data_IF_815081637432
#
_entry.id   IF_815081637432
#
_cell.length_a   1.000
_cell.length_b   1.000
_cell.length_c   1.000
_cell.angle_alpha   90.00
_cell.angle_beta   90.00
_cell.angle_gamma   90.00
#
_symmetry.space_group_name_H-M   'P 1'
#
loop_
_entity.id
_entity.type
_entity.pdbx_description
1 polymer ?
#
# COMPACT_ATOMS: atom_id res chain seq x y z
N UNK A 1 -64.34 6.65 -6.25
CA UNK A 1 -63.27 7.64 -6.65
C UNK A 1 -62.83 8.05 -5.43
N UNK A 2 -61.73 7.90 -5.09
CA UNK A 2 -60.92 8.42 -3.70
C UNK A 2 -59.64 8.00 -4.39
N UNK A 3 -58.43 9.32 -5.18
CA UNK A 3 -57.27 9.16 -5.25
C UNK A 3 -56.45 9.34 -3.83
N UNK A 4 -55.62 8.05 -4.02
CA UNK A 4 -54.43 7.84 -2.72
C UNK A 4 -52.95 8.72 -3.42
N UNK A 5 -52.35 9.36 -2.82
CA UNK A 5 -50.93 9.88 -2.55
C UNK A 5 -50.30 8.76 -2.13
N UNK A 6 -49.49 8.08 -2.18
CA UNK A 6 -48.35 7.38 -2.09
C UNK A 6 -46.84 7.86 -2.08
N UNK A 7 -46.32 8.54 -0.86
CA UNK A 7 -45.24 9.16 -0.94
C UNK A 7 -44.24 8.21 -1.03
N UNK A 8 -43.63 8.24 -1.93
CA UNK A 8 -42.27 7.27 -1.88
C UNK A 8 -40.63 7.70 -0.80
N UNK A 9 -40.52 7.85 0.08
CA UNK A 9 -39.26 7.92 0.44
C UNK A 9 -38.39 7.45 -0.34
N UNK A 10 -37.77 7.85 -0.92
CA UNK A 10 -35.96 7.31 -1.52
C UNK A 10 -34.96 7.57 -0.24
N UNK A 11 -34.88 5.80 0.51
CA UNK A 11 -33.61 5.82 1.17
C UNK A 11 -32.62 5.36 0.24
N UNK A 12 -31.78 6.18 -0.13
CA UNK A 12 -30.56 6.08 -0.87
C UNK A 12 -29.50 5.54 -0.30
N UNK A 13 -29.46 3.81 -0.18
CA UNK A 13 -28.76 2.92 -0.08
C UNK A 13 -27.59 3.17 -1.02
N UNK A 14 -26.41 3.73 -0.95
CA UNK A 14 -25.61 4.01 -1.71
C UNK A 14 -24.32 2.75 -1.06
N UNK A 15 -24.85 1.71 -1.56
CA UNK A 15 -23.28 0.62 -1.17
C UNK A 15 -22.23 1.06 -2.14
N UNK A 16 -21.33 2.17 -1.41
CA UNK A 16 -20.34 1.98 -2.67
C UNK A 16 -18.90 1.08 -2.57
N UNK A 17 -19.79 -0.39 -3.40
CA UNK A 17 -19.21 -1.31 -3.55
C UNK A 17 -17.34 -0.50 -4.09
N UNK A 18 -16.55 -1.12 -2.68
CA UNK A 18 -15.20 -0.61 -3.20
C UNK A 18 -14.74 -1.62 -4.10
N UNK A 19 -14.89 -1.67 -5.59
CA UNK A 19 -14.00 -1.98 -6.49
C UNK A 19 -12.81 -2.12 -6.37
N UNK A 20 -11.75 -2.89 -5.69
CA UNK A 20 -10.27 -3.36 -5.91
C UNK A 20 -10.49 -3.44 -7.63
N UNK A 21 -9.75 -1.70 -8.05
CA UNK A 21 -9.42 -2.49 -9.46
C UNK A 21 -7.98 -3.39 -9.16
N UNK A 22 -8.53 -4.53 -9.21
CA UNK A 22 -7.12 -5.26 -9.64
C UNK A 22 -6.24 -5.22 -10.77
N UNK A 23 -4.99 -5.21 -10.82
CA UNK A 23 -4.08 -4.38 -12.03
C UNK A 23 -4.46 -5.54 -13.22
N UNK A 24 -4.59 -5.12 -14.38
CA UNK A 24 -5.09 -5.40 -15.23
C UNK A 24 -3.77 -6.51 -15.91
N UNK A 25 -4.49 -7.85 -16.62
CA UNK A 25 -3.76 -8.36 -17.64
C UNK A 25 -2.44 -9.36 -17.12
N UNK A 26 -1.65 -10.13 -16.10
CA UNK A 26 -0.30 -10.83 -16.24
C UNK A 26 -0.52 -11.82 -17.42
N UNK A 27 0.47 -11.18 -18.33
CA UNK A 27 1.18 -12.06 -19.51
C UNK A 27 2.19 -12.54 -18.75
N UNK A 28 2.12 -13.69 -18.08
CA UNK A 28 3.48 -14.50 -18.14
C UNK A 28 3.83 -15.33 -19.48
N UNK A 29 4.85 -14.62 -20.07
CA UNK A 29 5.39 -15.26 -21.15
C UNK A 29 6.18 -16.27 -20.70
N UNK A 30 5.41 -17.61 -21.03
CA UNK A 30 5.87 -19.18 -20.14
C UNK A 30 7.48 -19.41 -20.99
N UNK A 31 7.45 -18.56 -22.15
CA UNK A 31 8.88 -18.77 -22.46
C UNK A 31 10.43 -18.33 -22.20
N UNK A 32 9.98 -16.98 -21.63
CA UNK A 32 11.11 -15.99 -20.62
C UNK A 32 10.73 -16.28 -19.13
N UNK A 33 9.58 -16.49 -18.77
CA UNK A 33 9.73 -16.48 -17.32
C UNK A 33 9.39 -15.40 -16.69
N UNK A 34 8.63 -14.01 -17.60
CA UNK A 34 8.91 -13.02 -17.64
C UNK A 34 7.31 -12.84 -17.09
N UNK A 35 7.20 -12.02 -15.91
CA UNK A 35 5.85 -11.16 -15.37
C UNK A 35 5.85 -9.63 -16.09
N UNK A 36 4.95 -9.51 -16.76
CA UNK A 36 4.29 -7.64 -17.34
C UNK A 36 3.08 -7.69 -16.76
N UNK A 37 2.92 -6.59 -16.10
CA UNK A 37 2.50 -5.52 -15.94
C UNK A 37 1.99 -3.75 -16.65
N UNK A 38 1.11 -3.58 -17.23
CA UNK A 38 0.72 -2.53 -17.73
C UNK A 38 -0.28 -2.07 -17.00
N UNK A 39 0.60 -0.30 -16.19
CA UNK A 39 0.87 0.55 -15.41
C UNK A 39 0.22 1.71 -15.80
N UNK A 40 -0.43 2.64 -15.11
CA UNK A 40 -1.03 3.75 -15.72
C UNK A 40 -0.10 4.31 -16.54
N UNK A 41 -0.22 5.43 -17.02
CA UNK A 41 0.47 6.50 -18.17
C UNK A 41 0.75 5.93 -19.21
N UNK A 42 0.44 4.60 -19.45
CA UNK A 42 1.41 3.66 -20.57
C UNK A 42 2.80 3.02 -19.80
N UNK A 43 3.17 2.90 -18.74
CA UNK A 43 4.46 2.17 -18.31
C UNK A 43 3.92 1.20 -18.49
N UNK A 44 5.02 0.13 -18.69
CA UNK A 44 4.92 -1.24 -18.86
C UNK A 44 6.10 -1.84 -17.62
N UNK A 45 5.93 -2.47 -16.37
CA UNK A 45 6.65 -2.89 -15.49
C UNK A 45 6.79 -4.91 -15.70
N UNK A 46 8.14 -4.43 -15.83
CA UNK A 46 8.74 -6.39 -16.22
C UNK A 46 9.16 -6.88 -15.32
N UNK A 47 9.02 -8.23 -14.76
CA UNK A 47 10.00 -8.65 -13.53
C UNK A 47 10.22 -10.41 -14.37
N UNK A 48 11.64 -10.19 -14.06
CA UNK A 48 12.19 -11.30 -14.88
C UNK A 48 13.03 -11.92 -13.59
N UNK A 49 13.27 -13.32 -13.95
CA UNK A 49 14.75 -14.16 -13.06
C UNK A 49 15.45 -14.18 -14.37
N UNK A 50 16.87 -14.42 -13.86
CA UNK A 50 17.94 -14.57 -14.63
C UNK A 50 18.95 -15.13 -13.70
N UNK A 51 19.43 -15.95 -14.56
CA UNK A 51 20.63 -17.10 -14.18
C UNK A 51 22.05 -16.44 -14.33
N UNK A 52 22.93 -15.53 -14.21
CA UNK A 52 24.06 -14.62 -13.52
C UNK A 52 25.22 -15.91 -12.79
N UNK A 53 26.17 -15.74 -12.92
CA UNK A 53 27.10 -16.50 -12.46
C UNK A 53 26.72 -17.76 -11.65
N UNK A 54 25.63 -18.58 -11.75
CA UNK A 54 24.86 -19.70 -11.12
C UNK A 54 24.22 -19.55 -9.99
N UNK A 55 24.02 -17.77 -9.84
CA UNK A 55 23.21 -17.63 -9.10
C UNK A 55 21.51 -16.99 -9.61
N UNK A 56 20.84 -16.88 -9.14
CA UNK A 56 19.09 -16.49 -9.71
C UNK A 56 19.28 -14.55 -9.47
N UNK A 57 19.23 -14.54 -9.83
CA UNK A 57 19.09 -12.81 -9.75
C UNK A 57 17.81 -11.97 -10.67
N UNK A 58 16.67 -11.92 -9.74
CA UNK A 58 15.92 -11.02 -9.57
C UNK A 58 16.24 -9.72 -11.11
N UNK A 59 15.88 -9.60 -11.98
CA UNK A 59 15.82 -7.66 -12.80
C UNK A 59 14.00 -7.40 -12.67
N UNK A 60 13.89 -5.98 -12.62
CA UNK A 60 12.65 -5.10 -12.77
C UNK A 60 13.40 -4.14 -13.82
N UNK A 61 12.68 -4.28 -14.82
CA UNK A 61 12.74 -2.93 -15.97
C UNK A 61 11.48 -2.48 -15.49
N UNK A 62 11.20 -1.09 -15.82
CA UNK A 62 10.42 0.00 -16.20
C UNK A 62 10.51 0.33 -18.02
N UNK A 63 9.74 0.39 -18.31
CA UNK A 63 9.33 0.31 -20.50
C UNK A 63 8.50 1.46 -20.08
N UNK A 64 8.80 2.56 -20.72
CA UNK A 64 7.87 3.45 -21.72
C UNK A 64 7.99 4.04 -23.18
N UNK A 65 6.77 3.73 -23.88
CA UNK A 65 7.34 3.94 -25.37
C UNK A 65 8.38 2.55 -25.87
N UNK A 66 9.50 2.95 -26.50
CA UNK A 66 10.31 2.15 -27.00
C UNK A 66 11.59 2.22 -25.55
N UNK A 67 11.70 3.11 -24.36
CA UNK A 67 12.82 3.05 -23.92
C UNK A 67 12.49 2.12 -22.59
N UNK A 68 13.85 1.75 -22.21
CA UNK A 68 13.56 0.49 -20.98
C UNK A 68 14.59 0.69 -19.89
N UNK A 69 14.41 0.81 -18.37
CA UNK A 69 14.97 1.03 -17.46
C UNK A 69 15.06 -0.17 -16.69
N UNK A 70 16.30 -0.46 -16.13
CA UNK A 70 16.63 -1.46 -15.02
C UNK A 70 16.35 -0.25 -13.58
N UNK A 71 15.32 -0.88 -12.90
CA UNK A 71 14.51 -0.22 -11.70
C UNK A 71 15.22 -0.62 -10.35
N UNK A 72 15.74 -2.55 -10.54
CA UNK A 72 16.03 -2.88 -9.58
C UNK A 72 16.69 -4.30 -9.88
N UNK A 73 17.85 -4.41 -9.02
CA UNK A 73 18.17 -6.37 -9.31
C UNK A 73 18.76 -6.38 -7.85
N UNK A 74 18.81 -7.91 -7.74
CA UNK A 74 19.02 -8.44 -6.34
C UNK A 74 19.13 -9.81 -6.89
N UNK A 75 20.27 -10.97 -6.04
CA UNK A 75 19.88 -12.06 -6.06
C UNK A 75 18.87 -12.65 -4.96
N UNK A 76 18.69 -13.74 -5.51
CA UNK A 76 17.68 -14.35 -4.19
C UNK A 76 17.97 -15.90 -4.30
N UNK A 77 17.08 -16.53 -3.12
CA UNK A 77 17.12 -17.90 -3.21
C UNK A 77 16.16 -18.47 -4.05
N UNK A 78 16.46 -19.54 -5.16
CA UNK A 78 15.31 -20.26 -5.94
C UNK A 78 14.26 -20.68 -5.35
N UNK A 79 13.53 -19.56 -4.81
CA UNK A 79 12.25 -19.82 -3.77
C UNK A 79 11.06 -18.99 -4.49
N UNK A 80 10.33 -18.90 -4.81
CA UNK A 80 9.23 -17.80 -5.36
C UNK A 80 8.70 -16.60 -4.46
N UNK A 81 9.08 -17.24 -3.49
CA UNK A 81 8.81 -16.21 -2.32
C UNK A 81 9.65 -15.07 -1.79
N UNK A 82 10.65 -15.48 -2.20
CA UNK A 82 11.68 -13.57 -2.74
C UNK A 82 12.30 -13.37 -3.24
N UNK A 83 11.14 -13.35 -4.98
CA UNK A 83 11.49 -12.68 -6.05
C UNK A 83 10.01 -12.10 -5.61
N UNK A 84 10.81 -10.53 -6.53
CA UNK A 84 9.79 -9.32 -5.86
C UNK A 84 8.42 -9.33 -6.50
N UNK A 85 7.21 -9.09 -6.19
CA UNK A 85 6.13 -8.91 -6.17
C UNK A 85 5.48 -7.52 -6.76
N UNK A 86 4.59 -7.72 -7.57
CA UNK A 86 3.82 -6.02 -8.15
C UNK A 86 2.51 -6.57 -7.50
N UNK A 87 1.95 -6.01 -6.52
CA UNK A 87 0.34 -6.40 -6.00
C UNK A 87 -0.46 -5.04 -6.40
N UNK A 88 -0.24 -4.83 -7.50
CA UNK A 88 -1.30 -3.76 -8.06
C UNK A 88 -1.58 -2.18 -7.43
N UNK A 89 -0.79 -1.92 -7.35
CA UNK A 89 -0.33 -0.16 -6.28
C UNK A 89 0.47 0.64 -7.55
N UNK A 90 -0.72 1.34 -7.93
CA UNK A 90 -0.19 2.38 -9.08
C UNK A 90 -0.96 3.67 -9.08
N UNK A 91 0.31 4.03 -8.23
CA UNK A 91 0.06 5.71 -8.00
C UNK A 91 0.09 6.23 -9.33
N UNK A 92 0.11 7.93 -9.62
CA UNK A 92 0.14 8.22 -10.74
C UNK A 92 1.96 8.38 -11.15
N UNK A 93 2.95 8.82 -10.29
CA UNK A 93 3.67 9.26 -10.51
C UNK A 93 4.88 7.98 -10.10
N UNK A 94 4.38 7.28 -9.11
CA UNK A 94 5.31 5.84 -8.59
C UNK A 94 4.43 4.74 -8.46
N UNK A 95 4.98 3.94 -8.32
CA UNK A 95 4.49 2.25 -7.64
C UNK A 95 5.52 1.65 -7.06
N UNK A 96 4.93 0.37 -6.59
CA UNK A 96 5.16 -0.32 -5.45
C UNK A 96 5.40 -1.81 -5.48
N UNK A 97 6.64 -2.43 -5.24
CA UNK A 97 7.03 -3.49 -5.21
C UNK A 97 6.78 -4.04 -3.59
N UNK A 98 6.65 -5.72 -3.74
CA UNK A 98 6.98 -6.24 -2.41
C UNK A 98 7.86 -7.20 -2.62
N UNK A 99 8.54 -7.66 -1.29
CA UNK A 99 9.56 -8.06 -1.41
C UNK A 99 9.75 -9.27 0.06
N UNK A 100 9.94 -10.38 -0.18
CA UNK A 100 9.81 -11.03 1.26
C UNK A 100 11.15 -10.91 1.79
N UNK A 101 11.65 -10.77 2.92
CA UNK A 101 12.84 -10.96 3.80
C UNK A 101 12.66 -11.32 5.08
N UNK A 102 11.82 -12.61 5.28
CA UNK A 102 11.32 -12.95 6.79
C UNK A 102 9.86 -12.39 7.00
N UNK A 103 9.71 -10.95 6.31
CA UNK A 103 7.93 -10.24 6.66
C UNK A 103 7.95 -9.83 4.90
N UNK A 104 7.26 -9.44 4.87
CA UNK A 104 6.84 -8.69 3.51
C UNK A 104 7.26 -6.74 3.71
N UNK A 105 8.06 -6.35 2.79
CA UNK A 105 8.95 -5.67 2.74
C UNK A 105 8.12 -4.83 1.39
N UNK A 106 7.81 -3.36 1.69
CA UNK A 106 7.19 -2.52 0.44
C UNK A 106 8.46 -1.69 -0.24
N UNK A 107 8.76 -1.31 -1.23
CA UNK A 107 9.36 -0.20 -1.47
C UNK A 107 8.61 0.81 -2.69
N UNK A 108 8.30 1.85 -3.08
CA UNK A 108 7.74 2.97 -3.64
C UNK A 108 9.03 3.09 -4.36
N UNK A 109 8.87 3.16 -5.92
CA UNK A 109 9.54 3.82 -6.59
C UNK A 109 8.81 4.77 -7.75
N UNK A 110 9.64 6.21 -8.12
CA UNK A 110 9.30 7.41 -8.94
C UNK A 110 9.51 6.87 -10.04
N UNK A 111 8.47 6.70 -11.19
CA UNK A 111 8.05 6.39 -12.59
C UNK A 111 9.30 6.99 -13.59
N UNK A 112 8.98 8.17 -13.39
CA UNK A 112 10.26 9.21 -14.01
C UNK A 112 11.68 9.11 -13.67
N UNK A 113 11.95 9.21 -12.09
CA UNK A 113 13.84 8.68 -12.05
C UNK A 113 13.61 7.57 -11.80
N UNK A 114 13.10 6.66 -11.59
CA UNK A 114 13.24 4.68 -11.79
C UNK A 114 13.96 4.69 -10.99
N UNK A 115 14.52 5.30 -9.26
CA UNK A 115 14.67 5.53 -8.16
C UNK A 115 13.79 4.85 -7.33
N UNK A 116 13.89 4.01 -6.14
CA UNK A 116 13.61 4.23 -4.80
C UNK A 116 13.35 5.47 -4.10
N UNK A 117 12.27 5.56 -3.61
CA UNK A 117 11.81 6.69 -3.06
C UNK A 117 11.68 6.78 -1.66
N UNK A 118 10.97 5.19 -0.98
CA UNK A 118 10.73 5.13 0.36
C UNK A 118 10.96 3.55 0.20
N UNK A 119 11.30 3.08 1.55
CA UNK A 119 11.14 1.42 2.01
C UNK A 119 10.49 1.44 2.82
N UNK A 120 9.36 0.70 3.27
CA UNK A 120 8.31 0.69 4.48
C UNK A 120 8.07 -0.70 4.40
N UNK A 121 6.98 -0.64 5.49
CA UNK A 121 5.39 -1.54 5.72
C UNK A 121 4.80 -1.02 5.45
N UNK A 122 3.21 -1.80 4.75
CA UNK A 122 2.50 -1.58 4.22
C UNK A 122 1.31 -1.48 4.79
N UNK A 123 0.62 -0.04 5.44
CA UNK A 123 -0.29 0.05 6.37
C UNK A 123 -1.65 0.53 5.73
N UNK A 124 -1.86 0.64 4.56
CA UNK A 124 -3.35 0.86 4.02
C UNK A 124 -2.82 2.03 2.63
N UNK A 125 -3.83 2.12 1.41
CA UNK A 125 -3.71 2.81 0.82
C UNK A 125 -5.06 2.84 -0.20
N UNK A 126 -4.76 4.29 -0.88
CA UNK A 126 -5.71 4.98 -1.51
C UNK A 126 -5.34 5.02 -2.95
N UNK A 127 -5.00 4.19 -4.13
CA UNK A 127 -4.56 4.72 -5.24
C UNK A 127 -5.43 5.96 -6.39
N UNK A 128 -6.44 6.29 -6.19
CA UNK A 128 -7.57 7.10 -6.64
C UNK A 128 -6.79 8.51 -6.13
N UNK A 129 -6.81 8.43 -5.40
CA UNK A 129 -6.25 10.08 -4.08
C UNK A 129 -4.91 10.00 -4.35
N UNK A 130 -3.91 9.09 -4.59
CA UNK A 130 -2.68 9.13 -4.71
C UNK A 130 -2.46 9.67 -2.73
N UNK A 131 -2.53 8.60 -2.04
CA UNK A 131 -2.67 8.14 -0.79
C UNK A 131 -2.02 6.80 -0.38
N UNK A 132 -0.84 7.19 0.72
CA UNK A 132 -0.23 6.05 1.08
C UNK A 132 -0.20 6.36 2.28
N UNK A 133 -0.73 5.23 3.56
CA UNK A 133 -0.36 4.55 4.91
C UNK A 133 0.84 3.72 4.95
N UNK A 134 1.95 4.38 5.67
CA UNK A 134 2.92 3.33 5.90
C UNK A 134 3.61 3.57 7.61
N UNK A 135 4.46 2.11 7.68
CA UNK A 135 4.87 2.00 8.61
C UNK A 135 6.42 2.21 8.28
N UNK A 136 7.19 3.69 9.09
CA UNK A 136 8.43 3.80 8.88
C UNK A 136 9.54 2.96 9.36
N UNK A 137 10.56 2.13 8.66
CA UNK A 137 11.36 1.53 9.10
C UNK A 137 12.40 2.33 9.95
N UNK A 138 12.65 2.07 11.29
CA UNK A 138 13.08 2.66 12.12
C UNK A 138 14.72 1.96 12.43
N UNK A 139 15.60 2.73 11.99
CA UNK A 139 16.88 1.96 11.19
C UNK A 139 17.78 1.28 12.59
N UNK A 140 17.50 1.31 13.99
CA UNK A 140 18.16 1.10 15.11
C UNK A 140 17.99 0.03 16.21
N UNK A 141 16.82 -0.73 16.03
CA UNK A 141 16.82 -2.08 16.99
C UNK A 141 16.17 -3.29 16.51
N UNK A 142 17.02 -4.34 16.01
CA UNK A 142 16.54 -5.47 16.05
C UNK A 142 15.31 -6.36 17.49
N UNK A 143 14.47 -6.61 17.21
CA UNK A 143 13.23 -6.77 18.35
C UNK A 143 12.78 -6.20 19.17
N UNK A 144 12.75 -4.64 19.02
CA UNK A 144 11.63 -3.82 19.72
C UNK A 144 11.10 -2.91 18.86
N UNK A 145 9.83 -3.20 18.39
CA UNK A 145 9.21 -2.13 17.64
C UNK A 145 8.93 -1.21 18.69
N UNK A 146 9.86 -0.72 19.16
CA UNK A 146 9.72 0.89 19.74
C UNK A 146 9.06 2.10 18.87
N UNK A 147 8.02 2.02 18.98
CA UNK A 147 7.14 3.17 18.70
C UNK A 147 7.11 3.00 16.92
N UNK A 148 7.04 2.26 16.44
CA UNK A 148 6.62 2.63 14.96
C UNK A 148 5.84 3.34 14.01
N UNK A 149 6.56 4.56 13.34
CA UNK A 149 5.89 5.66 13.22
C UNK A 149 5.00 5.51 11.92
N UNK A 150 4.04 6.21 12.05
CA UNK A 150 2.82 5.58 11.68
C UNK A 150 3.42 7.59 10.09
N UNK A 151 2.55 7.03 8.77
CA UNK A 151 2.45 8.22 8.74
C UNK A 151 1.85 8.06 7.15
N UNK A 152 0.80 8.95 7.08
CA UNK A 152 0.22 9.28 5.82
C UNK A 152 1.03 9.98 4.68
N UNK A 153 0.65 9.82 3.89
CA UNK A 153 1.95 9.98 2.27
C UNK A 153 0.45 10.67 1.56
N UNK A 154 1.09 11.96 1.13
CA UNK A 154 0.50 12.51 -0.11
C UNK A 154 0.88 12.42 -0.74
N UNK A 155 0.83 11.87 -1.88
CA UNK A 155 1.78 11.72 -3.09
C UNK A 155 1.94 12.76 -3.86
N UNK A 156 0.42 13.15 -4.39
CA UNK A 156 -0.31 14.12 -5.18
C UNK A 156 0.68 15.40 -4.42
N UNK A 157 0.39 16.08 -3.13
CA UNK A 157 0.70 17.33 -3.02
C UNK A 157 2.01 17.30 -2.72
N UNK A 158 2.64 16.16 -2.36
CA UNK A 158 4.17 15.72 -1.65
C UNK A 158 3.91 16.08 -0.12
N UNK A 159 3.40 15.46 0.62
CA UNK A 159 3.20 16.22 1.99
C UNK A 159 3.05 14.81 2.95
N UNK A 160 3.58 14.73 4.10
CA UNK A 160 3.58 13.57 5.34
C UNK A 160 3.34 13.93 6.20
N UNK A 161 2.09 13.18 6.95
CA UNK A 161 1.34 13.78 7.84
C UNK A 161 1.43 12.18 8.69
N UNK A 162 2.08 12.86 9.90
CA UNK A 162 1.94 11.74 11.31
C UNK A 162 0.71 11.13 11.91
N UNK A 163 0.38 10.04 12.00
CA UNK A 163 -0.75 9.73 12.46
C UNK A 163 -0.26 9.23 13.96
N UNK A 164 0.67 8.76 14.43
CA UNK A 164 0.47 8.26 16.26
C UNK A 164 0.19 9.32 16.79
N UNK A 165 -0.32 10.37 16.58
CA UNK A 165 -1.20 10.95 17.59
C UNK A 165 -2.95 11.27 17.54
N UNK A 166 -2.91 10.46 16.57
CA UNK A 166 -4.32 9.96 16.53
C UNK A 166 -4.82 8.22 16.95
N UNK A 167 -3.21 7.73 16.84
CA UNK A 167 -3.49 6.60 17.82
C UNK A 167 -3.15 6.08 19.29
N UNK A 168 -2.55 7.08 19.68
CA UNK A 168 -1.86 7.34 21.04
C UNK A 168 -3.07 7.54 22.09
N UNK A 169 -4.20 7.81 22.11
CA UNK A 169 -5.64 7.88 23.28
C UNK A 169 -5.71 5.65 23.07
N UNK A 170 -5.61 5.22 21.69
CA UNK A 170 -5.55 3.76 21.79
C UNK A 170 -4.51 2.94 22.48
N UNK A 171 -3.12 3.49 21.89
CA UNK A 171 -1.58 3.13 23.07
C UNK A 171 -1.43 3.28 24.20
N UNK A 172 -2.91 4.19 25.14
CA UNK A 172 -2.51 4.26 26.33
C UNK A 172 -3.36 3.67 27.12
N UNK A 173 -4.05 2.77 26.64
CA UNK A 173 -5.05 2.02 27.12
C UNK A 173 -5.23 0.34 26.88
N UNK A 174 -4.12 0.21 26.13
CA UNK A 174 -3.70 -1.02 25.45
C UNK A 174 -2.70 -1.46 25.84
N UNK A 175 -2.06 -2.87 25.94
CA UNK A 175 -1.17 -4.17 25.81
C UNK A 175 -1.41 -4.13 24.06
N UNK A 176 -1.62 -3.62 22.91
CA UNK A 176 -1.65 -3.34 21.31
C UNK A 176 -0.15 -4.62 21.21
N UNK A 177 -0.01 -5.55 20.86
CA UNK A 177 1.06 -6.28 20.74
C UNK A 177 1.28 -5.53 19.42
N UNK A 178 2.05 -4.65 18.68
CA UNK A 178 2.41 -4.45 17.38
C UNK A 178 2.84 -5.43 17.17
N UNK A 179 3.41 -6.53 17.10
CA UNK A 179 4.49 -7.41 16.56
C UNK A 179 4.01 -8.15 15.69
N UNK A 180 3.28 -8.50 15.16
CA UNK A 180 2.76 -9.59 14.23
C UNK A 180 2.42 -9.49 12.65
N UNK A 181 1.28 -8.36 12.32
CA UNK A 181 0.65 -8.28 11.55
C UNK A 181 0.47 -6.90 10.72
N UNK A 182 1.03 -6.33 10.07
CA UNK A 182 1.22 -4.78 10.29
C UNK A 182 0.03 -4.93 8.54
N UNK A 183 0.23 -5.48 7.61
CA UNK A 183 -0.36 -5.45 6.71
C UNK A 183 -1.86 -5.00 6.64
N UNK A 184 -2.15 -3.73 5.85
CA UNK A 184 -3.50 -3.48 5.71
C UNK A 184 -4.34 -3.10 7.13
N UNK A 185 -3.51 -2.67 7.96
CA UNK A 185 -4.56 -2.52 8.79
C UNK A 185 -5.37 -1.26 8.99
N UNK A 186 -5.06 -0.44 7.72
CA UNK A 186 -5.53 0.90 7.56
C UNK A 186 -6.26 1.30 6.36
N UNK A 187 -7.94 1.55 6.53
CA UNK A 187 -8.37 1.60 5.62
C UNK A 187 -8.92 3.26 5.50
N UNK A 188 -8.59 3.73 4.31
CA UNK A 188 -9.53 5.40 3.60
C UNK A 188 -10.35 5.15 3.10
N UNK A 189 -11.31 5.82 3.85
CA UNK A 189 -12.84 5.46 4.04
C UNK A 189 -13.56 6.73 3.24
N UNK A 190 -12.45 7.79 3.24
CA UNK A 190 -13.20 9.32 2.81
C UNK A 190 -12.30 10.13 2.13
N UNK A 191 -11.75 11.16 1.20
CA UNK A 191 -10.95 11.61 1.21
C UNK A 191 -11.73 13.00 0.13
N UNK A 192 -11.25 14.30 1.05
CA UNK A 192 -11.66 15.43 0.73
C UNK A 192 -10.28 16.58 0.26
N UNK A 193 -10.64 17.69 0.31
CA UNK A 193 -9.92 18.50 -0.14
C UNK A 193 -8.94 19.13 1.16
N UNK A 194 -9.91 18.87 2.07
CA UNK A 194 -9.47 19.20 3.60
C UNK A 194 -8.99 18.06 4.62
N UNK A 195 -9.42 16.84 4.31
CA UNK A 195 -9.42 16.23 5.32
C UNK A 195 -9.14 14.53 4.45
N UNK A 196 -8.43 13.60 5.32
CA UNK A 196 -8.29 12.13 5.21
C UNK A 196 -8.93 11.75 5.94
N UNK A 197 -10.53 10.79 5.96
CA UNK A 197 -10.74 10.13 7.14
C UNK A 197 -10.47 8.55 7.19
N UNK A 198 -9.63 7.94 8.16
CA UNK A 198 -8.98 6.68 8.07
C UNK A 198 -9.85 5.52 9.25
N UNK A 199 -10.04 4.31 8.47
CA UNK A 199 -10.11 3.05 9.48
C UNK A 199 -8.76 2.67 10.41
N UNK A 200 -8.64 2.55 11.13
CA UNK A 200 -7.70 1.73 11.70
C UNK A 200 -8.57 0.47 12.03
N UNK A 201 -8.00 -0.44 11.77
CA UNK A 201 -8.74 -1.82 12.43
C UNK A 201 -7.09 -2.47 13.33
N UNK A 202 -7.35 -2.71 14.46
CA UNK A 202 -6.36 -3.48 15.31
C UNK A 202 -6.92 -4.56 16.07
N UNK A 203 -5.93 -5.42 16.94
CA UNK A 203 -6.16 -6.25 17.89
C UNK A 203 -5.89 -6.29 19.19
N UNK A 204 -6.66 -6.87 20.35
CA UNK A 204 -6.31 -6.92 20.92
C UNK A 204 -5.60 -8.04 21.74
N UNK A 205 -4.55 -8.24 22.41
CA UNK A 205 -4.19 -9.64 22.63
C UNK A 205 -4.29 -9.23 24.64
N UNK A 206 -5.72 -9.80 24.84
CA UNK A 206 -5.25 -9.78 26.07
C UNK A 206 -6.32 -11.03 26.77
N UNK A 207 -5.05 -11.72 27.23
CA UNK A 207 -5.99 -12.58 27.61
C UNK A 207 -6.64 -14.15 26.63
N UNK A 208 -5.82 -14.44 26.22
CA UNK A 208 -6.28 -15.36 24.47
C UNK A 208 -7.64 -15.18 23.73
N UNK A 209 -8.34 -13.87 23.97
CA UNK A 209 -8.92 -13.55 23.16
C UNK A 209 -8.80 -12.75 21.80
N UNK A 210 -8.93 -12.81 20.40
CA UNK A 210 -8.19 -11.60 19.53
C UNK A 210 -9.15 -10.63 19.12
N UNK A 211 -9.72 -9.79 20.07
CA UNK A 211 -10.92 -8.81 20.03
C UNK A 211 -10.54 -8.07 18.90
N UNK A 212 -11.34 -7.46 18.35
CA UNK A 212 -10.82 -6.52 16.83
C UNK A 212 -11.33 -5.24 17.56
N UNK A 213 -10.00 -4.19 17.12
CA UNK A 213 -10.96 -2.73 17.53
C UNK A 213 -10.51 -1.92 16.61
N UNK A 214 -11.64 -1.35 15.98
CA UNK A 214 -11.95 -0.22 15.18
C UNK A 214 -11.63 1.08 15.55
N UNK A 215 -10.80 2.06 15.18
CA UNK A 215 -11.07 3.58 15.47
C UNK A 215 -10.54 4.48 14.09
N UNK A 216 -11.77 5.17 14.65
CA UNK A 216 -12.08 6.16 13.08
C UNK A 216 -11.38 7.40 13.60
N UNK A 217 -10.66 8.20 12.59
CA UNK A 217 -9.99 9.67 12.43
C UNK A 217 -9.82 10.39 11.38
N UNK A 218 -9.92 11.95 11.49
CA UNK A 218 -9.49 12.73 10.24
C UNK A 218 -8.39 13.04 10.14
N UNK A 219 -7.63 12.94 9.67
CA UNK A 219 -6.41 13.69 9.69
C UNK A 219 -6.67 14.70 8.05
N UNK A 220 -6.63 16.73 8.73
CA UNK A 220 -6.56 17.46 8.12
C UNK A 220 -5.38 17.72 6.73
N UNK A 221 -5.84 17.83 5.69
CA UNK A 221 -4.72 18.28 5.11
C UNK A 221 -4.88 19.84 5.12
N UNK A 222 -3.32 20.53 5.35
CA UNK A 222 -3.03 22.05 4.96
C UNK A 222 -2.86 21.72 3.77
N UNK A 223 -3.43 22.54 2.37
CA UNK A 223 -3.56 22.58 1.35
C UNK A 223 -2.65 24.35 1.67
N UNK A 224 -2.02 24.04 2.20
CA UNK A 224 -1.01 26.07 2.00
C UNK A 224 -1.09 26.58 0.02
N UNK A 225 -1.45 27.04 -0.24
CA UNK A 225 -1.63 27.48 -1.71
C UNK A 225 -0.61 28.43 -1.72
#
# INVERSE_FOLDING_TARGET
MKKMKILFFFCSLCIVASIRIVAQEVKTDEATGEQIYILKDGYTLILTDVLEQGNHVYKVFLKKGNEIFLVSSGQYFNDEKYFPRYEGIDFNDCFVLAFFMGDYNYVLYDKDTHVPVLDFYLGGYDISNNLLIYWEKESSIPGYAAAARVFLLDLQNKRKYQLNSYLADFQKNQTVSYLLHFHNQFEIIQVSDTAVEILYTGFYNYLNENQEVKCRFSVKRDISS
#
